data_IF_617610020150
#
_entry.id   IF_617610020150
#
_cell.length_a   1.000
_cell.length_b   1.000
_cell.length_c   1.000
_cell.angle_alpha   90.00
_cell.angle_beta   90.00
_cell.angle_gamma   90.00
#
_symmetry.space_group_name_H-M   'P 1'
#
loop_
_entity.id
_entity.type
_entity.pdbx_description
1 polymer ?
#
# COMPACT_ATOMS: atom_id res chain seq x y z
N UNK A 1 24.63 1.56 -19.18
CA UNK A 1 25.19 1.81 -17.80
C UNK A 1 24.40 0.33 -17.30
N UNK A 2 25.07 0.34 -16.18
CA UNK A 2 24.03 -1.11 -15.88
C UNK A 2 23.06 -0.05 -14.33
N UNK A 3 22.00 -0.70 -14.74
CA UNK A 3 20.51 0.08 -13.75
C UNK A 3 21.08 -0.53 -12.21
N UNK A 4 20.70 0.90 -11.67
CA UNK A 4 21.10 0.35 -10.35
C UNK A 4 19.67 0.17 -9.65
N UNK A 5 19.96 -1.05 -9.06
CA UNK A 5 19.20 -1.47 -8.14
C UNK A 5 18.54 -1.14 -6.72
N UNK A 6 17.70 -1.23 -6.18
CA UNK A 6 16.74 -0.55 -4.99
C UNK A 6 17.99 0.13 -3.89
N UNK A 7 18.74 -0.67 -3.29
CA UNK A 7 19.53 0.03 -2.17
C UNK A 7 20.45 1.19 -2.77
N UNK A 8 20.98 1.21 -3.78
CA UNK A 8 21.92 2.06 -4.69
C UNK A 8 21.03 3.08 -4.86
N UNK A 9 19.82 3.22 -5.15
CA UNK A 9 18.82 4.41 -5.29
C UNK A 9 18.60 5.32 -4.10
N UNK A 10 18.23 4.38 -3.00
CA UNK A 10 18.29 4.71 -1.69
C UNK A 10 19.29 5.44 -0.87
N UNK A 11 20.28 5.20 -1.46
CA UNK A 11 21.50 5.79 -0.97
C UNK A 11 22.27 7.00 -1.78
N UNK A 12 21.61 7.18 -2.84
CA UNK A 12 21.32 8.32 -3.87
C UNK A 12 20.52 9.56 -3.26
N UNK A 13 19.42 8.96 -2.88
CA UNK A 13 18.21 10.08 -2.87
C UNK A 13 16.95 9.04 -2.74
N UNK A 14 15.95 9.64 -2.94
CA UNK A 14 14.38 9.13 -3.06
C UNK A 14 14.06 8.08 -3.64
N UNK A 15 13.43 6.90 -3.59
CA UNK A 15 12.75 6.46 -4.42
C UNK A 15 10.51 6.47 -4.27
N UNK A 16 10.88 6.56 -5.41
CA UNK A 16 8.66 6.93 -5.24
C UNK A 16 8.23 5.53 -5.79
N UNK A 17 7.33 5.12 -5.15
CA UNK A 17 6.53 3.81 -4.89
C UNK A 17 5.28 4.22 -6.06
N UNK A 18 4.89 2.78 -6.21
CA UNK A 18 3.46 3.33 -6.54
C UNK A 18 2.48 3.91 -5.45
N UNK A 19 1.04 3.13 -6.35
CA UNK A 19 -0.31 3.56 -5.71
C UNK A 19 -1.37 2.37 -5.85
N UNK A 20 -2.40 2.70 -5.04
CA UNK A 20 -3.29 1.25 -4.59
C UNK A 20 -3.55 0.83 -6.12
N UNK A 21 -3.53 -0.16 -6.59
CA UNK A 21 -3.94 -0.91 -7.54
C UNK A 21 -5.32 -1.94 -7.46
N UNK A 22 -5.21 -2.27 -5.88
CA UNK A 22 -6.74 -3.06 -6.11
C UNK A 22 -8.01 -2.17 -6.18
N UNK A 23 -7.65 -0.93 -5.24
CA UNK A 23 -8.95 -0.03 -5.39
C UNK A 23 -8.77 0.99 -6.70
N UNK A 24 -8.21 1.05 -7.27
CA UNK A 24 -8.16 1.98 -8.56
C UNK A 24 -8.42 0.99 -9.62
N UNK A 25 -8.27 -0.31 -9.79
CA UNK A 25 -8.58 -1.41 -10.81
C UNK A 25 -10.34 -1.87 -9.99
N UNK A 26 -10.88 -1.60 -8.91
CA UNK A 26 -12.40 -1.93 -8.63
C UNK A 26 -12.74 -0.80 -9.09
N UNK A 27 -12.44 0.50 -9.32
CA UNK A 27 -13.37 1.72 -9.32
C UNK A 27 -13.18 1.23 -10.34
N UNK A 28 -12.35 1.04 -11.64
CA UNK A 28 -12.66 1.09 -13.33
C UNK A 28 -13.43 -0.60 -13.83
N UNK A 29 -13.73 -1.55 -12.77
CA UNK A 29 -14.98 -2.14 -12.90
C UNK A 29 -13.66 -3.70 -13.34
N UNK A 30 -12.90 -3.87 -12.89
CA UNK A 30 -11.65 -5.10 -12.96
C UNK A 30 -11.54 -5.79 -11.91
N UNK A 31 -11.27 -5.21 -10.86
CA UNK A 31 -11.21 -5.93 -9.56
C UNK A 31 -12.99 -5.85 -9.25
N UNK A 32 -13.10 -7.45 -7.94
CA UNK A 32 -14.34 -7.54 -7.05
C UNK A 32 -13.79 -6.60 -5.84
N UNK A 33 -14.24 -6.31 -5.16
CA UNK A 33 -14.78 -5.61 -3.83
C UNK A 33 -15.05 -7.05 -3.33
N UNK A 34 -14.20 -7.34 -1.82
CA UNK A 34 -15.16 -8.66 -1.36
C UNK A 34 -13.60 -9.41 -1.50
N UNK A 35 -13.55 -10.44 -2.30
CA UNK A 35 -12.14 -11.01 -2.53
C UNK A 35 -10.87 -10.64 -2.79
N UNK A 36 -11.16 -9.37 -3.79
CA UNK A 36 -9.55 -8.23 -4.12
C UNK A 36 -8.95 -9.08 -4.50
N UNK A 37 -9.01 -10.41 -5.23
CA UNK A 37 -8.37 -10.92 -6.01
C UNK A 37 -7.53 -10.46 -7.09
N UNK A 38 -6.61 -10.55 -7.79
CA UNK A 38 -5.90 -9.40 -8.86
C UNK A 38 -5.75 -10.61 -10.35
N UNK A 39 -7.31 -11.68 -10.83
CA UNK A 39 -7.57 -12.10 -11.87
C UNK A 39 -7.02 -11.50 -13.21
N UNK A 40 -7.74 -10.50 -12.77
CA UNK A 40 -7.14 -8.96 -14.20
C UNK A 40 -6.42 -9.09 -14.61
N UNK A 41 -4.75 -9.57 -13.99
CA UNK A 41 -3.72 -9.92 -14.88
C UNK A 41 -3.79 -10.94 -15.73
N UNK A 42 -4.49 -11.87 -15.81
CA UNK A 42 -4.97 -12.53 -17.07
C UNK A 42 -6.22 -12.91 -17.50
N UNK A 43 -7.04 -11.92 -17.22
CA UNK A 43 -8.63 -11.54 -17.37
C UNK A 43 -8.21 -10.30 -18.46
N UNK A 44 -7.74 -9.20 -17.85
CA UNK A 44 -8.01 -7.46 -18.73
C UNK A 44 -6.24 -7.36 -18.58
N UNK A 45 -5.56 -7.62 -19.00
CA UNK A 45 -4.35 -7.28 -19.13
C UNK A 45 -3.92 -6.02 -19.58
N UNK A 46 -4.45 -5.17 -20.48
CA UNK A 46 -4.49 -4.22 -20.40
C UNK A 46 -4.90 -3.29 -19.62
N UNK A 47 -5.73 -3.42 -19.17
CA UNK A 47 -6.65 -2.60 -17.89
C UNK A 47 -5.47 -2.43 -16.81
N UNK A 48 -4.55 -3.48 -16.33
CA UNK A 48 -3.81 -3.66 -15.21
C UNK A 48 -2.42 -3.30 -16.19
N UNK A 49 -1.83 -3.12 -17.22
CA UNK A 49 -0.84 -2.81 -17.92
C UNK A 49 -0.94 -1.34 -17.71
N UNK A 50 -1.83 -0.81 -18.18
CA UNK A 50 -2.67 0.84 -18.47
C UNK A 50 -2.21 1.49 -16.75
N UNK A 51 -2.74 0.68 -15.76
CA UNK A 51 -2.36 1.08 -14.49
C UNK A 51 -0.80 1.53 -13.92
N UNK A 52 -0.31 0.68 -14.39
CA UNK A 52 1.25 0.55 -14.37
C UNK A 52 1.84 1.91 -14.91
N UNK A 53 1.68 1.95 -16.56
CA UNK A 53 1.85 2.70 -17.16
C UNK A 53 1.41 4.69 -16.81
N UNK A 54 0.44 4.66 -16.22
CA UNK A 54 -0.21 5.75 -15.16
C UNK A 54 1.09 6.76 -13.94
N UNK A 55 1.41 5.65 -13.42
CA UNK A 55 1.85 5.29 -11.96
C UNK A 55 3.53 5.65 -11.96
N UNK A 56 4.11 4.90 -13.39
CA UNK A 56 5.27 5.34 -14.15
C UNK A 56 5.57 7.14 -14.49
N UNK A 57 4.05 7.18 -15.23
CA UNK A 57 4.30 8.49 -15.79
C UNK A 57 3.97 9.33 -14.92
N UNK A 58 3.46 9.38 -13.81
CA UNK A 58 3.50 9.70 -12.36
C UNK A 58 4.69 10.17 -11.65
N UNK A 59 5.86 9.04 -12.26
CA UNK A 59 7.23 9.39 -11.53
C UNK A 59 7.57 8.03 -10.53
N UNK A 60 6.88 6.99 -10.26
CA UNK A 60 6.97 6.01 -9.58
C UNK A 60 8.02 5.28 -10.52
N UNK A 61 8.78 5.46 -9.04
CA UNK A 61 10.30 4.39 -9.50
C UNK A 61 10.43 3.10 -9.51
N UNK A 62 9.01 2.09 -9.01
CA UNK A 62 8.73 0.85 -8.13
C UNK A 62 7.56 0.29 -9.31
N UNK A 63 7.39 -0.32 -9.89
CA UNK A 63 5.98 -1.09 -10.74
C UNK A 63 6.34 -2.68 -9.59
N UNK A 64 5.11 -2.45 -8.28
CA UNK A 64 5.34 -3.34 -7.41
C UNK A 64 4.28 -4.78 -8.43
N UNK A 65 4.75 -5.76 -8.58
CA UNK A 65 3.46 -6.98 -9.20
C UNK A 65 2.40 -7.08 -8.66
N UNK A 66 1.18 -7.01 -9.23
CA UNK A 66 -0.27 -6.83 -8.91
C UNK A 66 -0.75 -8.10 -8.36
N UNK A 67 0.47 -8.70 -7.15
CA UNK A 67 0.15 -10.07 -6.75
C UNK A 67 -0.29 -10.25 -5.25
N UNK A 68 -0.52 -8.88 -4.78
CA UNK A 68 -0.75 -8.70 -3.34
C UNK A 68 -1.94 -9.65 -2.83
N UNK A 69 -3.17 -10.59 -3.29
CA UNK A 69 -3.90 -11.39 -2.88
C UNK A 69 -3.54 -12.88 -3.86
N UNK A 70 -3.02 -13.24 -4.19
CA UNK A 70 -2.93 -14.32 -5.27
C UNK A 70 -1.80 -15.48 -5.21
N UNK A 71 -2.08 -15.90 -3.44
CA UNK A 71 -2.12 -17.19 -2.98
C UNK A 71 -3.24 -18.28 -3.90
N UNK A 72 -2.82 -19.52 -3.73
CA UNK A 72 -4.11 -20.58 -4.09
C UNK A 72 -4.87 -20.37 -3.01
N UNK A 73 -4.20 -20.50 -1.56
CA UNK A 73 -4.96 -20.33 -0.41
C UNK A 73 -5.96 -19.19 -0.52
N UNK A 74 -5.71 -17.78 -0.86
CA UNK A 74 -6.40 -16.76 -0.88
C UNK A 74 -7.70 -17.19 -2.06
N UNK A 75 -7.06 -17.45 -2.69
CA UNK A 75 -8.14 -17.58 -4.21
C UNK A 75 -9.29 -18.36 -3.88
N UNK A 76 -9.47 -19.34 -2.97
CA UNK A 76 -9.98 -20.25 -2.28
C UNK A 76 -11.32 -19.48 -1.37
N UNK A 77 -10.98 -17.68 -1.24
CA UNK A 77 -12.47 -17.09 -0.31
C UNK A 77 -13.53 -17.19 -0.80
N UNK A 78 -14.45 -16.64 0.24
CA UNK A 78 -16.12 -16.88 0.20
C UNK A 78 -16.24 -16.07 -1.62
N UNK A 79 -17.10 -16.64 -2.55
CA UNK A 79 -17.45 -16.15 -3.62
C UNK A 79 -16.42 -15.64 -4.61
N UNK A 80 -15.26 -15.89 -4.65
CA UNK A 80 -14.12 -16.03 -5.44
C UNK A 80 -14.37 -17.42 -6.43
N UNK A 81 -14.68 -16.85 -8.34
CA UNK A 81 -14.88 -17.52 -8.69
C UNK A 81 -13.24 -18.03 -9.99
N UNK A 82 -12.20 -17.04 -9.23
CA UNK A 82 -10.88 -16.57 -10.04
C UNK A 82 -10.57 -18.43 -9.76
N UNK A 83 -10.01 -18.90 -8.76
CA UNK A 83 -9.50 -20.10 -8.49
C UNK A 83 -10.02 -21.26 -9.15
N UNK A 84 -11.56 -21.26 -9.99
CA UNK A 84 -11.84 -21.98 -11.01
C UNK A 84 -11.34 -22.40 -12.32
N UNK A 85 -10.30 -20.72 -12.77
CA UNK A 85 -10.10 -20.39 -14.08
C UNK A 85 -8.62 -20.36 -14.00
N UNK A 86 -7.73 -19.95 -12.64
CA UNK A 86 -6.53 -19.77 -12.39
C UNK A 86 -5.84 -20.80 -11.22
N UNK A 87 -4.83 -20.60 -11.01
CA UNK A 87 -4.00 -20.89 -9.92
C UNK A 87 -3.17 -19.66 -10.16
N UNK A 88 -2.58 -19.22 -8.60
CA UNK A 88 -2.02 -18.21 -7.36
C UNK A 88 -0.50 -18.13 -8.92
N UNK A 89 -0.06 -19.50 -9.13
CA UNK A 89 0.95 -19.51 -10.04
C UNK A 89 1.02 -18.44 -11.51
N UNK A 90 -0.25 -19.34 -12.26
CA UNK A 90 -0.52 -18.46 -13.26
C UNK A 90 -1.06 -16.78 -13.21
N UNK A 91 -1.90 -15.90 -12.28
CA UNK A 91 -2.34 -14.73 -12.00
C UNK A 91 -0.55 -14.35 -11.74
N UNK A 92 0.20 -15.07 -10.73
CA UNK A 92 1.44 -14.35 -10.09
C UNK A 92 2.30 -13.92 -11.63
N UNK A 93 2.22 -15.01 -12.52
CA UNK A 93 3.51 -14.99 -13.67
C UNK A 93 3.16 -13.48 -14.14
N UNK A 94 1.44 -13.87 -14.77
CA UNK A 94 1.14 -12.69 -15.54
C UNK A 94 1.13 -11.10 -15.07
N UNK A 95 0.83 -10.87 -14.06
CA UNK A 95 1.39 -9.95 -13.10
C UNK A 95 2.85 -9.93 -13.59
N UNK A 96 3.16 -10.38 -13.22
CA UNK A 96 5.37 -10.11 -12.99
C UNK A 96 5.59 -9.39 -14.62
N UNK A 97 5.23 -10.62 -15.37
CA UNK A 97 5.34 -9.80 -16.84
C UNK A 97 4.61 -8.55 -17.09
N UNK A 98 3.66 -8.18 -16.54
CA UNK A 98 3.38 -6.56 -16.60
C UNK A 98 3.85 -5.77 -16.15
N UNK A 99 4.32 -6.16 -15.28
CA UNK A 99 4.66 -4.95 -14.47
C UNK A 99 6.40 -4.59 -14.83
N UNK A 100 7.45 -5.58 -15.24
CA UNK A 100 8.40 -5.36 -16.10
C UNK A 100 8.01 -4.92 -17.44
N UNK A 101 7.67 -5.47 -18.03
CA UNK A 101 6.95 -4.80 -19.79
C UNK A 101 6.86 -3.16 -19.11
N UNK A 102 6.18 -2.99 -18.29
CA UNK A 102 5.95 -1.38 -18.05
C UNK A 102 7.10 -1.05 -17.17
N UNK A 103 8.06 -1.32 -16.20
CA UNK A 103 8.79 -1.26 -16.25
C UNK A 103 10.23 -1.10 -16.96
N UNK A 104 10.30 -0.94 -18.11
CA UNK A 104 11.13 -1.26 -19.20
C UNK A 104 10.80 -0.35 -19.61
N UNK A 105 9.90 0.38 -20.05
CA UNK A 105 9.67 1.58 -20.49
C UNK A 105 9.80 3.02 -19.94
N UNK A 106 10.65 2.91 -18.85
CA UNK A 106 10.96 3.73 -17.80
C UNK A 106 12.48 3.15 -17.18
N UNK A 107 13.08 4.42 -16.59
CA UNK A 107 14.08 3.58 -15.60
C UNK A 107 13.38 3.37 -14.25
N UNK A 108 12.61 2.08 -14.22
CA UNK A 108 11.52 1.88 -13.46
C UNK A 108 12.02 0.31 -12.50
N UNK A 109 12.42 -0.15 -11.25
CA UNK A 109 12.41 -1.40 -10.91
C UNK A 109 11.24 -2.26 -10.70
N UNK A 110 10.97 -3.30 -10.47
CA UNK A 110 10.04 -4.34 -10.58
C UNK A 110 10.40 -5.13 -8.98
N UNK A 111 9.47 -4.95 -8.26
CA UNK A 111 9.19 -5.75 -7.09
C UNK A 111 8.14 -6.77 -6.64
N UNK A 112 8.22 -7.87 -6.12
CA UNK A 112 7.17 -8.84 -5.93
C UNK A 112 6.88 -8.72 -4.52
N UNK A 113 5.78 -8.70 -4.56
CA UNK A 113 4.69 -8.17 -3.15
C UNK A 113 4.20 -9.66 -2.28
N UNK A 114 4.42 -9.89 -1.39
CA UNK A 114 3.42 -10.50 -0.50
C UNK A 114 2.93 -10.15 0.64
N UNK A 115 2.15 -10.64 1.44
CA UNK A 115 0.74 -10.29 2.27
C UNK A 115 0.52 -11.50 3.32
N UNK A 116 0.04 -10.82 4.38
CA UNK A 116 -0.32 -11.63 5.68
C UNK A 116 -1.57 -12.98 5.04
N UNK A 117 -0.99 -13.88 5.35
CA UNK A 117 -1.92 -15.18 4.73
C UNK A 117 -3.15 -15.42 5.85
N UNK A 118 -4.30 -15.73 5.09
CA UNK A 118 -5.56 -16.69 5.91
C UNK A 118 -4.80 -17.80 6.59
N UNK A 119 -3.69 -18.43 6.62
CA UNK A 119 -3.32 -19.63 6.97
C UNK A 119 -2.44 -19.26 8.47
N UNK A 120 -2.10 -17.94 8.71
CA UNK A 120 -1.31 -17.70 9.91
C UNK A 120 -2.64 -17.62 11.28
N UNK A 121 -3.72 -16.12 10.14
CA UNK A 121 -4.63 -15.83 10.56
C UNK A 121 -5.39 -17.82 11.40
N UNK A 122 -5.44 -18.28 10.88
CA UNK A 122 -6.50 -19.57 11.25
C UNK A 122 -4.90 -20.73 12.38
N UNK A 123 -4.02 -19.89 12.77
CA UNK A 123 -3.61 -20.61 13.76
C UNK A 123 -2.65 -21.81 13.26
N UNK A 124 -2.28 -21.82 11.56
CA UNK A 124 -1.81 -23.20 11.16
C UNK A 124 -0.12 -22.81 11.88
N UNK A 125 0.31 -24.35 11.39
CA UNK A 125 1.91 -24.39 11.65
C UNK A 125 2.86 -23.35 11.16
N UNK A 126 3.68 -22.90 11.34
CA UNK A 126 4.72 -21.71 11.27
C UNK A 126 5.10 -22.65 9.63
N UNK A 127 5.68 -23.95 9.55
CA UNK A 127 5.62 -24.61 8.18
C UNK A 127 5.21 -24.40 7.28
N UNK A 128 3.79 -24.15 7.40
CA UNK A 128 2.31 -23.67 6.26
C UNK A 128 2.39 -22.85 6.19
N UNK A 129 2.71 -21.57 6.67
CA UNK A 129 2.84 -20.42 6.39
C UNK A 129 4.18 -20.26 5.54
N UNK A 130 5.12 -20.59 5.99
CA UNK A 130 6.63 -20.38 5.22
C UNK A 130 6.08 -21.19 3.79
N UNK A 131 5.48 -22.21 3.59
CA UNK A 131 5.19 -22.79 2.03
C UNK A 131 4.50 -21.52 1.22
N UNK A 132 3.55 -21.17 2.06
CA UNK A 132 2.66 -20.40 1.41
C UNK A 132 3.55 -19.29 0.56
N UNK A 133 4.26 -18.78 1.38
CA UNK A 133 5.64 -17.61 1.20
C UNK A 133 6.39 -18.21 0.03
N UNK A 134 6.99 -19.20 0.31
CA UNK A 134 8.04 -20.24 -0.88
C UNK A 134 7.21 -20.33 -2.30
N UNK A 135 6.02 -20.48 -2.02
CA UNK A 135 5.17 -21.07 -3.66
C UNK A 135 5.19 -19.30 -4.04
N UNK A 136 5.14 -18.25 -3.73
CA UNK A 136 4.90 -16.67 -4.62
C UNK A 136 6.15 -16.33 -4.84
N UNK A 137 7.20 -16.73 -4.09
CA UNK A 137 8.65 -16.20 -3.91
C UNK A 137 9.16 -16.62 -4.94
N UNK A 138 8.94 -18.18 -5.10
CA UNK A 138 9.58 -19.19 -6.58
C UNK A 138 8.94 -18.16 -7.91
N UNK A 139 7.89 -17.95 -7.48
CA UNK A 139 7.13 -17.49 -9.22
C UNK A 139 8.29 -15.97 -9.42
N UNK A 140 8.19 -14.84 -8.32
CA UNK A 140 9.52 -13.70 -8.19
C UNK A 140 10.61 -14.31 -8.86
N UNK A 141 11.76 -14.91 -8.09
CA UNK A 141 12.95 -15.34 -8.85
C UNK A 141 13.03 -15.87 -10.13
N UNK A 142 11.97 -16.67 -10.25
CA UNK A 142 11.91 -17.11 -11.82
C UNK A 142 12.04 -16.18 -13.04
N UNK A 143 10.96 -15.44 -12.61
CA UNK A 143 10.39 -13.83 -13.37
C UNK A 143 11.63 -12.91 -13.08
N UNK A 144 12.95 -12.93 -12.13
CA UNK A 144 14.06 -12.05 -12.12
C UNK A 144 12.96 -10.70 -11.68
N UNK A 145 12.20 -10.61 -11.08
CA UNK A 145 12.29 -9.47 -10.02
C UNK A 145 13.12 -8.53 -8.99
N UNK A 146 13.19 -7.37 -9.49
CA UNK A 146 14.22 -6.81 -9.06
C UNK A 146 14.96 -6.49 -7.07
N UNK A 147 13.31 -7.02 -6.59
CA UNK A 147 13.80 -6.60 -5.30
C UNK A 147 12.64 -7.30 -4.43
N UNK A 148 12.18 -7.76 -3.39
CA UNK A 148 11.13 -8.21 -2.81
C UNK A 148 10.10 -7.06 -1.37
N UNK A 149 9.35 -7.16 -1.09
CA UNK A 149 7.91 -6.45 -0.93
C UNK A 149 7.22 -6.93 0.23
N UNK A 150 7.64 -7.58 1.90
CA UNK A 150 6.47 -8.15 2.43
C UNK A 150 5.79 -6.86 3.33
N UNK A 151 4.51 -6.31 2.72
CA UNK A 151 3.49 -5.33 2.86
C UNK A 151 1.79 -6.19 3.63
N UNK A 152 1.68 -5.37 4.73
CA UNK A 152 0.08 -5.57 5.29
C UNK A 152 0.45 -6.77 5.86
N UNK A 153 0.72 -6.68 6.88
CA UNK A 153 1.02 -7.62 8.08
C UNK A 153 0.92 -6.79 9.36
N UNK A 154 -0.47 -7.51 10.16
CA UNK A 154 -0.93 -7.25 11.14
C UNK A 154 -0.21 -7.60 12.64
N UNK A 155 0.84 -8.39 12.38
CA UNK A 155 1.57 -8.96 13.40
C UNK A 155 2.92 -9.26 13.09
N UNK A 156 3.68 -8.83 14.11
CA UNK A 156 5.53 -8.83 13.37
C UNK A 156 5.98 -10.10 13.15
N UNK A 157 5.61 -11.10 14.03
CA UNK A 157 5.76 -12.47 14.03
C UNK A 157 5.64 -13.02 12.34
N UNK A 158 4.51 -12.65 11.79
CA UNK A 158 4.28 -13.36 10.73
C UNK A 158 5.24 -12.93 9.71
N UNK A 159 5.44 -11.17 9.84
CA UNK A 159 6.40 -10.74 8.70
C UNK A 159 7.46 -11.13 8.72
N UNK A 160 8.16 -11.70 10.00
CA UNK A 160 9.56 -12.38 10.33
C UNK A 160 9.63 -13.26 9.51
N UNK A 161 8.44 -14.45 9.57
CA UNK A 161 8.49 -15.52 8.68
C UNK A 161 8.87 -15.37 7.77
N UNK A 162 7.88 -14.14 6.67
CA UNK A 162 8.20 -13.66 5.67
C UNK A 162 9.37 -13.46 5.10
N UNK A 163 10.04 -12.44 5.77
CA UNK A 163 11.58 -12.21 5.42
C UNK A 163 12.36 -13.26 5.91
N UNK A 164 12.42 -14.25 6.61
CA UNK A 164 12.96 -15.23 6.80
C UNK A 164 12.64 -15.94 5.37
N UNK A 165 11.76 -16.54 5.03
CA UNK A 165 12.00 -16.93 3.44
C UNK A 165 12.52 -16.36 2.48
N UNK A 166 11.98 -14.77 2.13
CA UNK A 166 12.48 -13.62 1.36
C UNK A 166 14.70 -13.57 1.51
N UNK A 167 14.89 -13.54 2.64
CA UNK A 167 16.42 -14.37 3.02
C UNK A 167 16.87 -15.46 1.98
N UNK A 168 16.36 -16.33 2.04
CA UNK A 168 16.64 -17.53 0.95
C UNK A 168 17.17 -16.89 -0.29
N UNK A 169 16.09 -16.10 -1.21
CA UNK A 169 16.75 -15.75 -2.40
C UNK A 169 17.92 -14.69 -2.34
N UNK A 170 18.47 -13.90 -1.37
CA UNK A 170 19.27 -13.31 -1.64
C UNK A 170 18.87 -11.80 -2.16
N UNK A 171 18.22 -11.29 -2.33
CA UNK A 171 17.21 -10.03 -3.28
C UNK A 171 16.95 -9.56 -1.72
N UNK A 172 17.00 -7.79 -2.28
CA UNK A 172 16.95 -6.92 -1.21
C UNK A 172 16.05 -6.89 -0.68
N UNK A 173 15.16 -6.84 0.91
CA UNK A 173 14.02 -6.80 0.97
C UNK A 173 13.27 -5.33 1.81
N UNK A 174 12.29 -5.29 1.40
CA UNK A 174 11.57 -4.08 2.15
C UNK A 174 10.74 -5.01 3.05
N UNK A 175 10.57 -4.34 4.25
CA UNK A 175 9.21 -4.77 4.99
C UNK A 175 8.12 -3.75 5.39
N UNK A 176 6.93 -3.72 5.41
CA UNK A 176 6.01 -2.69 5.63
C UNK A 176 5.29 -3.83 6.45
N UNK A 177 4.08 -3.18 7.52
CA UNK A 177 3.55 -3.51 8.32
C UNK A 177 1.83 -2.31 8.09
N UNK A 178 0.99 -2.88 8.01
CA UNK A 178 -0.60 -2.09 8.34
C UNK A 178 -0.76 -1.19 9.37
N UNK A 179 -0.16 -1.36 10.49
CA UNK A 179 -0.12 -0.95 12.23
C UNK A 179 0.15 1.07 12.55
N UNK A 180 -0.56 1.10 13.35
CA UNK A 180 -0.88 2.48 13.67
C UNK A 180 0.69 2.70 15.08
N UNK A 181 0.59 3.70 15.87
CA UNK A 181 1.31 4.16 16.77
C UNK A 181 1.56 3.07 17.47
N UNK A 182 -0.29 2.94 17.76
CA UNK A 182 -0.22 1.91 18.73
C UNK A 182 0.47 0.41 19.26
N UNK A 183 1.28 -0.28 17.58
CA UNK A 183 1.70 -0.66 17.70
C UNK A 183 1.27 -2.36 17.42
N UNK A 184 1.93 -3.16 16.47
CA UNK A 184 0.88 -4.52 16.60
C UNK A 184 -0.25 -5.08 17.17
N UNK A 185 -1.33 -5.95 16.18
CA UNK A 185 -2.22 -6.70 17.20
C UNK A 185 -1.73 -7.50 18.43
N UNK A 186 -0.45 -7.84 18.73
CA UNK A 186 -0.06 -8.65 20.05
C UNK A 186 0.24 -7.26 20.65
N UNK A 187 0.19 -5.86 20.69
CA UNK A 187 0.95 -5.12 21.78
C UNK A 187 2.48 -4.64 21.18
N UNK A 188 3.02 -5.46 20.19
CA UNK A 188 4.26 -5.11 20.04
C UNK A 188 4.63 -3.43 19.49
N UNK A 189 5.53 -3.18 20.02
CA UNK A 189 4.86 -1.48 19.54
C UNK A 189 5.77 -1.14 18.36
N UNK A 190 5.39 0.14 17.74
CA UNK A 190 5.97 0.13 16.68
C UNK A 190 7.77 0.22 16.70
N UNK A 191 8.33 0.75 17.29
CA UNK A 191 9.50 0.41 17.65
C UNK A 191 10.05 -0.72 17.41
N UNK A 192 9.66 -1.53 18.22
CA UNK A 192 9.75 -3.08 18.64
C UNK A 192 9.96 -3.86 17.30
N UNK A 193 8.81 -3.48 16.44
CA UNK A 193 8.63 -4.11 15.01
C UNK A 193 9.68 -3.51 14.25
N UNK A 194 10.11 -2.45 13.96
CA UNK A 194 10.59 -2.34 13.28
C UNK A 194 12.44 -2.62 13.52
N UNK A 195 12.57 -2.84 14.59
CA UNK A 195 14.15 -3.76 14.92
C UNK A 195 13.64 -5.14 15.09
N UNK A 196 12.98 -5.76 15.12
CA UNK A 196 12.27 -6.76 14.47
C UNK A 196 12.65 -7.36 13.29
N UNK A 197 12.57 -6.58 12.47
CA UNK A 197 12.06 -6.36 11.28
C UNK A 197 13.53 -6.42 10.49
N UNK A 198 14.26 -5.64 11.17
CA UNK A 198 15.59 -5.26 10.77
C UNK A 198 16.17 -6.57 10.84
N UNK A 199 16.56 -7.05 12.57
CA UNK A 199 16.92 -8.66 12.90
C UNK A 199 16.65 -9.32 11.98
N UNK A 200 15.65 -9.66 11.50
CA UNK A 200 15.14 -11.04 10.56
C UNK A 200 15.70 -11.03 9.19
N UNK A 201 15.99 -9.75 8.99
CA UNK A 201 16.71 -9.43 7.50
C UNK A 201 16.17 -8.33 6.87
N UNK A 202 15.65 -7.58 7.47
CA UNK A 202 14.81 -6.46 5.71
C UNK A 202 16.15 -5.18 5.79
N UNK A 203 16.55 -4.62 4.89
CA UNK A 203 16.90 -3.26 4.55
C UNK A 203 16.14 -2.30 4.86
N UNK A 204 14.59 -2.08 4.20
CA UNK A 204 14.18 -1.43 4.08
C UNK A 204 12.94 -1.61 4.99
N UNK A 205 12.55 -0.44 6.30
CA UNK A 205 11.74 -1.36 7.03
C UNK A 205 10.56 0.31 6.95
N UNK A 206 9.13 0.07 7.15
CA UNK A 206 8.61 1.12 7.81
C UNK A 206 6.70 0.99 8.00
N UNK A 207 5.86 1.40 7.21
CA UNK A 207 4.64 0.90 7.30
C UNK A 207 3.47 1.13 5.76
N UNK A 208 2.55 0.66 5.72
CA UNK A 208 1.43 0.81 4.47
C UNK A 208 0.20 0.81 4.82
N UNK A 209 -0.56 1.18 4.14
CA UNK A 209 -2.23 0.56 4.18
C UNK A 209 -2.63 1.05 4.96
N UNK A 210 -4.03 1.04 5.46
CA UNK A 210 -4.86 0.80 7.15
C UNK A 210 -5.12 2.22 7.66
N UNK A 211 -3.97 3.42 8.00
CA UNK A 211 -4.00 4.76 7.85
C UNK A 211 -3.36 5.74 7.26
N UNK A 212 -4.01 7.16 7.59
CA UNK A 212 -3.76 8.22 6.65
C UNK A 212 -2.61 8.58 6.75
N UNK A 213 -2.11 9.70 5.89
CA UNK A 213 -0.91 9.56 5.79
C UNK A 213 0.10 10.10 6.90
N UNK A 214 -0.61 11.01 8.01
CA UNK A 214 -0.07 12.16 9.16
C UNK A 214 0.12 10.95 10.18
N UNK A 215 -1.01 10.07 10.46
CA UNK A 215 -0.99 8.80 11.15
C UNK A 215 0.41 8.24 11.03
N UNK A 216 0.66 7.56 9.54
CA UNK A 216 1.47 6.80 9.44
C UNK A 216 2.80 7.00 9.46
N UNK A 217 2.99 8.99 9.36
CA UNK A 217 4.07 9.20 9.82
C UNK A 217 4.50 9.49 11.31
N UNK A 218 3.37 9.42 12.30
CA UNK A 218 3.76 9.11 13.45
C UNK A 218 4.11 8.10 13.89
N UNK A 219 3.82 7.19 13.11
CA UNK A 219 4.30 5.41 13.34
C UNK A 219 5.72 5.24 12.77
N UNK A 220 6.18 5.85 11.43
CA UNK A 220 7.09 5.68 10.96
C UNK A 220 8.56 6.31 12.17
N UNK A 221 7.86 7.70 12.61
CA UNK A 221 8.74 8.44 13.89
C UNK A 221 8.89 7.48 15.07
N UNK A 222 7.98 6.73 15.80
CA UNK A 222 8.58 5.89 16.43
C UNK A 222 9.39 4.35 16.15
N UNK A 223 9.23 4.08 14.79
CA UNK A 223 9.89 3.17 14.35
C UNK A 223 11.38 3.27 14.34
N UNK A 224 11.75 4.63 13.87
CA UNK A 224 12.94 5.51 13.46
C UNK A 224 13.58 5.35 15.24
N UNK A 225 12.68 5.93 15.86
CA UNK A 225 12.89 6.12 17.40
C UNK A 225 13.90 4.94 18.46
N UNK A 226 12.99 3.76 17.38
CA UNK A 226 13.30 2.24 18.06
C UNK A 226 14.37 1.75 17.48
N UNK A 227 14.75 1.71 15.90
CA UNK A 227 16.23 1.50 15.26
C UNK A 227 17.36 2.05 15.82
N UNK A 228 16.49 3.83 16.26
CA UNK A 228 18.50 4.56 16.70
C UNK A 228 18.29 3.94 18.36
N UNK A 229 17.67 3.84 18.98
CA UNK A 229 17.70 3.16 20.01
C UNK A 229 18.49 1.65 20.29
N UNK A 230 18.43 1.10 19.50
CA UNK A 230 18.73 -0.30 19.27
C UNK A 230 20.09 -0.38 18.17
N UNK A 231 20.61 0.85 17.86
CA UNK A 231 21.77 1.08 17.17
C UNK A 231 21.37 0.33 15.84
N UNK A 232 20.70 0.38 15.52
CA UNK A 232 20.03 -0.32 13.79
C UNK A 232 20.23 0.78 12.83
N UNK A 233 20.60 0.37 11.67
CA UNK A 233 20.61 1.35 10.18
C UNK A 233 19.49 0.38 9.74
N UNK A 234 18.57 0.72 8.56
CA UNK A 234 17.80 0.55 7.64
C UNK A 234 16.97 1.94 7.34
N UNK A 235 16.95 1.75 5.91
CA UNK A 235 16.13 2.60 5.12
C UNK A 235 14.51 2.78 5.79
N UNK A 236 13.65 3.77 5.67
CA UNK A 236 12.18 4.10 6.33
C UNK A 236 11.80 3.96 4.81
N UNK A 237 10.03 3.21 5.03
CA UNK A 237 9.69 3.09 3.86
C UNK A 237 7.90 3.75 4.17
N UNK A 238 7.29 4.47 3.61
CA UNK A 238 5.76 4.73 4.16
C UNK A 238 5.18 4.65 2.58
N UNK A 239 3.84 3.96 2.99
CA UNK A 239 3.28 3.99 1.84
C UNK A 239 1.26 4.58 2.40
N UNK A 240 0.82 5.56 3.11
CA UNK A 240 -0.17 5.65 3.48
C UNK A 240 -1.40 5.51 2.97
N UNK A 241 -2.90 5.15 3.11
CA UNK A 241 -4.27 5.23 2.74
C UNK A 241 -4.00 6.94 2.13
N UNK A 242 -4.77 6.92 0.61
CA UNK A 242 -4.97 8.31 0.40
C UNK A 242 -6.60 8.20 1.03
N UNK A 243 -6.30 8.31 2.28
CA UNK A 243 -7.71 8.91 2.96
C UNK A 243 -7.79 9.37 4.44
N UNK A 244 -8.18 10.19 4.20
CA UNK A 244 -8.40 11.22 5.91
C UNK A 244 -9.09 10.08 6.98
N UNK A 245 -7.91 9.45 7.56
CA UNK A 245 -8.70 8.17 8.80
C UNK A 245 -8.47 8.66 9.79
N UNK A 246 -8.97 10.09 10.74
CA UNK A 246 -8.36 10.57 12.06
C UNK A 246 -9.13 9.94 12.88
N UNK A 247 -10.37 8.95 12.41
CA UNK A 247 -11.37 8.19 13.52
C UNK A 247 -10.69 6.91 13.76
N UNK A 248 -9.87 6.02 12.94
CA UNK A 248 -9.65 5.57 12.57
C UNK A 248 -9.07 4.68 14.35
N UNK A 249 -9.51 3.59 14.34
CA UNK A 249 -8.61 2.87 15.87
C UNK A 249 -7.41 2.11 15.78
N UNK A 250 -7.41 1.12 16.59
CA UNK A 250 -5.52 0.34 15.93
C UNK A 250 -6.22 -0.27 14.86
N UNK A 251 -7.14 -1.07 14.67
CA UNK A 251 -7.37 -2.69 13.54
C UNK A 251 -8.13 -0.91 12.30
N UNK A 252 -7.15 0.32 12.10
CA UNK A 252 -7.30 1.22 10.97
C UNK A 252 -8.49 1.18 10.42
N UNK A 253 -8.85 1.82 8.80
CA UNK A 253 -9.85 1.59 7.77
C UNK A 253 -10.64 1.11 7.84
N UNK A 254 -10.54 -0.32 8.07
CA UNK A 254 -11.22 -1.41 7.79
C UNK A 254 -12.35 -1.51 8.96
N UNK A 255 -11.94 -1.37 10.01
CA UNK A 255 -13.54 -0.92 10.93
C UNK A 255 -14.22 0.12 10.95
N UNK A 256 -13.79 1.22 10.11
CA UNK A 256 -15.12 2.62 9.77
C UNK A 256 -16.01 2.05 8.74
N UNK A 257 -16.94 2.25 9.46
CA UNK A 257 -18.36 1.74 8.60
C UNK A 257 -18.46 2.55 7.52
N UNK A 258 -17.50 2.85 6.70
CA UNK A 258 -17.62 3.76 5.41
C UNK A 258 -16.78 2.51 4.25
N UNK A 259 -15.99 1.83 5.06
CA UNK A 259 -15.34 0.90 4.43
C UNK A 259 -16.19 -0.27 3.55
N UNK A 260 -15.85 -0.32 2.25
CA UNK A 260 -15.29 0.07 1.38
C UNK A 260 -15.60 1.43 0.36
N UNK A 261 -17.46 1.56 0.72
CA UNK A 261 -18.37 1.46 -0.43
C UNK A 261 -18.48 3.49 -0.16
N UNK A 262 -18.16 3.62 1.13
CA UNK A 262 -18.35 4.83 1.05
C UNK A 262 -17.26 6.05 1.54
N UNK A 263 -15.93 5.64 2.00
CA UNK A 263 -14.76 6.21 1.47
C UNK A 263 -14.51 7.82 0.85
N UNK A 264 -15.00 8.00 -0.54
CA UNK A 264 -15.13 9.03 -1.46
C UNK A 264 -15.35 10.37 -0.16
N UNK A 265 -15.75 10.71 0.67
CA UNK A 265 -15.23 12.29 1.25
C UNK A 265 -14.09 12.00 1.80
N UNK A 266 -13.61 11.15 2.07
CA UNK A 266 -12.46 10.76 2.41
C UNK A 266 -10.99 11.30 2.03
N UNK A 267 -11.04 10.79 0.60
CA UNK A 267 -10.08 10.93 -0.53
C UNK A 267 -9.05 12.05 -0.06
N UNK A 268 -7.66 12.03 -0.29
CA UNK A 268 -6.67 12.98 0.09
C UNK A 268 -6.83 13.87 -1.19
N UNK A 269 -6.45 14.98 -1.53
CA UNK A 269 -6.36 15.98 -2.11
C UNK A 269 -4.45 15.73 -2.57
N UNK A 270 -4.06 16.57 -3.74
CA UNK A 270 -2.64 16.69 -4.26
C UNK A 270 -1.79 17.14 -3.28
N UNK A 271 -2.47 18.13 -2.52
CA UNK A 271 -1.79 19.41 -1.80
C UNK A 271 -1.60 18.30 -0.64
N UNK A 272 -2.68 17.96 0.31
CA UNK A 272 -2.64 16.76 1.12
C UNK A 272 -1.66 15.28 0.93
N UNK A 273 -0.92 15.55 -0.06
CA UNK A 273 0.05 14.55 -0.78
C UNK A 273 1.16 15.49 -0.76
N UNK A 274 1.27 16.44 -1.47
CA UNK A 274 2.25 17.45 -1.17
C UNK A 274 2.92 17.55 0.14
N UNK A 275 2.09 17.61 0.82
CA UNK A 275 2.61 17.76 2.41
C UNK A 275 2.67 16.65 2.84
N UNK A 276 2.70 15.59 3.03
CA UNK A 276 2.65 14.04 2.99
C UNK A 276 4.19 13.87 2.85
N UNK A 277 4.38 14.19 1.47
CA UNK A 277 5.85 13.64 1.08
C UNK A 277 6.97 14.80 1.51
N UNK A 278 6.66 15.99 1.48
CA UNK A 278 7.76 16.87 2.22
C UNK A 278 8.30 16.20 3.96
N UNK A 279 6.62 15.82 4.91
CA UNK A 279 7.31 15.83 5.95
C UNK A 279 7.48 14.27 6.61
N UNK A 280 7.73 13.66 5.24
CA UNK A 280 8.10 12.08 5.34
C UNK A 280 9.86 12.54 4.80
N UNK A 281 9.95 13.25 3.59
CA UNK A 281 10.73 13.33 2.89
C UNK A 281 12.09 13.98 4.56
N UNK A 282 11.30 14.87 5.09
CA UNK A 282 12.14 15.71 6.44
C UNK A 282 12.35 14.57 7.33
N UNK A 283 11.60 14.04 7.82
CA UNK A 283 11.08 12.92 8.37
C UNK A 283 12.26 11.56 8.75
N UNK A 284 12.99 11.65 7.09
CA UNK A 284 14.14 10.77 6.82
C UNK A 284 13.32 9.57 6.00
N UNK A 285 12.85 9.59 5.45
CA UNK A 285 11.98 8.19 4.58
C UNK A 285 12.63 8.62 3.11
N UNK A 286 12.70 7.71 2.90
CA UNK A 286 13.18 7.35 1.35
C UNK A 286 13.31 6.53 0.34
N UNK A 287 12.07 5.92 0.65
CA UNK A 287 11.22 5.13 -0.14
C UNK A 287 9.55 5.78 0.18
N UNK A 288 8.61 6.57 -0.58
CA UNK A 288 7.41 7.23 -0.44
C UNK A 288 6.58 7.17 -1.53
N UNK A 289 5.79 6.66 -1.36
CA UNK A 289 4.71 5.78 -1.83
C UNK A 289 3.04 6.13 -1.71
N UNK A 290 2.15 4.83 -2.01
CA UNK A 290 1.01 4.78 -1.11
C UNK A 290 0.10 3.64 -1.55
N UNK A 291 -0.72 3.73 -0.85
CA UNK A 291 -1.62 2.43 -0.99
C UNK A 291 -3.09 2.70 -1.40
N UNK A 292 -3.87 1.91 -0.76
CA UNK A 292 -4.99 2.30 -0.70
C UNK A 292 -5.79 3.44 -1.05
N UNK A 293 -6.33 3.63 -2.30
CA UNK A 293 -6.71 5.37 -2.45
C UNK A 293 -5.79 6.15 -4.12
N UNK A 294 -4.92 5.84 -3.43
CA UNK A 294 -3.65 6.34 -4.29
C UNK A 294 -3.85 6.50 -5.36
N UNK A 295 -4.47 7.04 -6.56
CA UNK A 295 -4.67 7.23 -8.01
C UNK A 295 -3.18 7.89 -8.45
N UNK A 296 -2.85 7.72 -10.04
CA UNK A 296 -1.71 8.25 -10.41
C UNK A 296 -1.37 9.72 -10.13
N UNK A 297 -2.49 10.59 -9.66
CA UNK A 297 -2.02 11.97 -9.55
C UNK A 297 -1.59 12.35 -8.19
N UNK A 298 -1.71 11.36 -7.43
CA UNK A 298 -1.25 11.46 -5.91
C UNK A 298 0.24 11.09 -6.05
N UNK A 299 0.81 9.93 -7.12
CA UNK A 299 2.27 9.54 -6.92
C UNK A 299 2.86 10.89 -7.86
N UNK A 300 1.96 11.75 -8.67
CA UNK A 300 2.32 12.69 -8.90
C UNK A 300 2.92 14.03 -8.28
N UNK A 301 2.20 14.03 -7.18
CA UNK A 301 2.53 15.33 -5.84
C UNK A 301 2.98 15.00 -5.28
N UNK A 302 3.59 13.82 -4.58
CA UNK A 302 4.71 12.82 -4.04
C UNK A 302 5.78 13.45 -5.05
N UNK A 303 6.55 13.10 -6.36
CA UNK A 303 7.25 13.63 -7.72
C UNK A 303 7.30 14.75 -7.74
N UNK A 304 6.47 15.97 -7.24
CA UNK A 304 6.52 17.53 -7.91
C UNK A 304 6.78 17.81 -6.49
N UNK A 305 6.60 17.66 -5.36
CA UNK A 305 7.15 18.00 -4.03
C UNK A 305 7.88 17.83 -4.11
N UNK A 306 8.97 16.80 -4.32
CA UNK A 306 10.26 15.99 -4.45
C UNK A 306 10.94 16.16 -5.49
N UNK A 307 10.82 17.11 -6.29
CA UNK A 307 11.50 17.44 -7.94
C UNK A 307 12.88 18.08 -7.40
N UNK A 308 12.70 18.93 -6.95
CA UNK A 308 14.72 19.75 -6.41
C UNK A 308 15.15 18.66 -5.91
N UNK A 309 15.15 17.58 -4.70
CA UNK A 309 15.84 16.66 -4.14
C UNK A 309 16.56 15.30 -5.02
N UNK A 310 15.27 15.35 -5.97
CA UNK A 310 15.16 13.87 -7.16
C UNK A 310 15.95 14.62 -8.27
N UNK A 311 16.66 15.92 -8.59
CA UNK A 311 17.10 16.79 -9.64
C UNK A 311 15.96 16.31 -11.38
N UNK A 312 14.70 15.63 -11.21
CA UNK A 312 14.32 15.11 -12.55
C UNK A 312 12.77 15.50 -12.12
N UNK A 313 11.94 15.70 -12.93
CA UNK A 313 10.79 15.42 -13.27
C UNK A 313 9.59 14.76 -13.92
N UNK A 314 8.65 14.57 -13.30
CA UNK A 314 7.85 12.89 -13.73
C UNK A 314 7.76 13.44 -15.34
N UNK A 315 7.06 12.51 -16.09
CA UNK A 315 6.95 12.51 -17.24
C UNK A 315 5.05 13.40 -17.23
N UNK A 316 4.22 12.62 -16.17
CA UNK A 316 2.90 13.59 -16.14
C UNK A 316 2.86 15.12 -15.60
N UNK A 317 4.42 15.22 -14.92
CA UNK A 317 4.54 17.51 -14.62
C UNK A 317 4.06 18.13 -16.54
N UNK A 318 4.29 17.59 -17.69
CA UNK A 318 3.75 18.13 -19.01
C UNK A 318 2.32 18.44 -19.10
N UNK A 319 1.52 17.69 -18.34
CA UNK A 319 0.22 18.19 -18.40
C UNK A 319 -0.75 19.19 -17.08
N UNK A 320 0.75 19.28 -15.67
CA UNK A 320 0.19 19.69 -14.89
C UNK A 320 1.09 21.18 -14.43
N UNK A 321 0.62 22.15 -14.12
CA UNK A 321 1.27 23.40 -13.69
C UNK A 321 1.29 23.51 -11.96
N UNK A 322 2.30 23.58 -11.13
CA UNK A 322 2.69 23.07 -9.76
C UNK A 322 1.61 24.44 -9.49
N UNK A 323 0.45 24.21 -8.24
CA UNK A 323 0.13 25.15 -7.41
C UNK A 323 -1.09 25.53 -8.01
N UNK A 324 -1.56 25.05 -8.60
CA UNK A 324 -2.43 25.11 -9.72
C UNK A 324 -2.07 26.75 -10.60
N UNK A 325 -0.81 26.75 -11.20
CA UNK A 325 -0.22 27.38 -12.50
C UNK A 325 -1.30 27.37 -13.46
N UNK A 326 -1.93 25.89 -14.03
CA UNK A 326 -2.16 26.42 -15.49
C UNK A 326 -4.04 27.17 -15.55
N UNK A 327 -4.19 27.50 -14.10
CA UNK A 327 -5.34 28.26 -14.06
C UNK A 327 -5.09 29.93 -14.19
N UNK A 328 -3.56 30.13 -14.31
CA UNK A 328 -3.86 31.62 -14.75
C UNK A 328 -3.90 32.62 -15.97
N UNK A 329 -4.34 31.44 -17.05
CA UNK A 329 -4.87 32.12 -18.25
C UNK A 329 -6.44 31.93 -18.36
N UNK A 330 -7.37 31.67 -17.00
CA UNK A 330 -8.73 31.34 -16.71
C UNK A 330 -9.14 32.78 -16.88
N UNK A 331 -10.71 32.84 -17.89
CA UNK A 331 -11.15 34.27 -18.22
C UNK A 331 -11.80 34.69 -16.52
N UNK A 332 -12.21 34.16 -15.67
CA UNK A 332 -12.52 34.79 -14.39
C UNK A 332 -11.69 34.93 -13.62
N UNK A 333 -11.20 36.42 -12.73
CA UNK A 333 -10.55 36.59 -12.21
C UNK A 333 -10.73 35.81 -10.81
N UNK A 334 -11.01 35.23 -10.05
CA UNK A 334 -11.43 34.52 -8.76
C UNK A 334 -10.96 33.42 -9.34
N UNK A 335 -10.80 32.74 -10.17
CA UNK A 335 -10.33 31.36 -10.19
C UNK A 335 -8.49 31.51 -10.61
N UNK A 336 -8.20 32.84 -11.71
CA UNK A 336 -6.87 33.09 -11.23
C UNK A 336 -5.95 33.10 -10.16
N UNK A 337 -7.13 33.74 -9.07
CA UNK A 337 -6.47 33.80 -7.95
C UNK A 337 -5.96 33.03 -7.29
N UNK A 338 -6.47 31.77 -7.53
CA UNK A 338 -6.05 30.51 -6.74
C UNK A 338 -4.79 30.04 -7.57
N UNK A 339 -4.50 30.39 -8.45
CA UNK A 339 -3.03 29.93 -8.82
C UNK A 339 -2.45 29.94 -8.41
N UNK A 340 -1.76 30.00 -6.82
CA UNK A 340 -0.91 29.92 -6.30
C UNK A 340 -1.04 28.96 -4.60
N UNK A 341 -0.05 28.78 -4.35
CA UNK A 341 0.37 27.62 -3.31
C UNK A 341 -0.22 28.70 -2.15
N UNK A 342 -0.26 29.43 -1.72
CA UNK A 342 -1.18 29.45 -0.62
C UNK A 342 -2.79 29.91 0.12
N UNK A 343 -3.05 29.85 -1.49
CA UNK A 343 -4.69 29.73 -1.78
C UNK A 343 -4.66 27.77 -1.51
N UNK A 344 -3.92 27.00 -1.73
CA UNK A 344 -4.25 25.73 -1.67
C UNK A 344 -4.04 24.98 -0.22
N UNK A 345 -2.87 25.49 -0.31
CA UNK A 345 -2.26 24.77 1.17
C UNK A 345 -3.29 25.51 2.00
N UNK A 346 -3.51 26.65 2.66
CA UNK A 346 -4.29 27.12 3.55
C UNK A 346 -6.04 26.70 3.18
N UNK A 347 -6.42 26.58 2.17
CA UNK A 347 -7.81 25.87 1.60
C UNK A 347 -8.52 24.97 2.46
N UNK A 348 -9.88 25.05 3.89
CA UNK A 348 -10.18 23.72 3.90
C UNK A 348 -11.39 23.36 3.08
N UNK A 349 -11.31 22.89 2.29
CA UNK A 349 -12.44 21.96 1.53
C UNK A 349 -13.68 21.98 2.10
N UNK A 350 -14.69 22.42 1.46
CA UNK A 350 -15.61 21.55 2.37
C UNK A 350 -16.41 20.13 1.96
N UNK A 351 -16.77 19.84 2.78
CA UNK A 351 -17.31 18.13 2.69
C UNK A 351 -18.30 18.09 1.18
N UNK A 352 -18.96 19.00 1.14
CA UNK A 352 -20.32 18.86 0.32
C UNK A 352 -21.43 18.25 1.08
N UNK A 353 -21.54 17.70 2.37
CA UNK A 353 -22.31 17.04 3.06
C UNK A 353 -22.79 17.45 3.82
N UNK A 354 -23.59 18.36 3.84
CA UNK A 354 -24.15 19.51 5.49
C UNK A 354 -25.18 18.49 6.55
N UNK A 355 -25.47 17.31 5.99
CA UNK A 355 -26.02 16.11 6.43
C UNK A 355 -25.52 14.97 7.40
N UNK A 356 -24.03 14.93 6.50
CA UNK A 356 -23.35 13.97 7.10
C UNK A 356 -22.13 14.43 8.27
N UNK A 357 -21.81 13.49 9.37
CA UNK A 357 -20.77 13.55 10.37
C UNK A 357 -19.57 13.91 9.79
N UNK A 358 -18.29 14.41 10.37
CA UNK A 358 -17.05 14.51 9.86
C UNK A 358 -16.29 13.40 10.10
N UNK A 359 -16.72 12.22 11.55
CA UNK A 359 -16.29 11.57 11.76
C UNK A 359 -16.86 10.44 12.15
N UNK A 360 -16.70 8.94 12.08
CA UNK A 360 -17.32 8.15 12.27
C UNK A 360 -16.96 7.49 13.66
N UNK A 361 -17.44 6.45 14.51
CA UNK A 361 -17.20 5.21 15.38
C UNK A 361 -16.90 4.45 14.85
N UNK A 362 -15.50 3.73 14.73
CA UNK A 362 -15.38 2.33 14.24
C UNK A 362 -16.25 0.98 15.19
N UNK A 363 -16.53 0.00 14.07
CA UNK A 363 -17.07 -1.25 14.29
C UNK A 363 -16.44 -1.76 15.94
N UNK A 364 -14.91 -2.13 16.03
CA UNK A 364 -14.35 -2.15 16.82
C UNK A 364 -15.30 -3.61 17.24
N UNK A 365 -14.57 -4.41 17.04
CA UNK A 365 -14.88 -6.13 16.95
C UNK A 365 -13.78 -6.45 18.11
N UNK A 366 -12.45 -6.38 18.24
CA UNK A 366 -11.84 -6.96 19.31
C UNK A 366 -11.50 -8.27 18.78
N UNK A 367 -11.33 -8.71 17.71
CA UNK A 367 -10.92 -9.63 17.20
C UNK A 367 -9.43 -9.36 16.49
N UNK A 368 -8.70 -10.86 17.06
CA UNK A 368 -7.73 -11.54 16.28
C UNK A 368 -7.07 -12.39 16.09
N UNK A 369 -5.84 -12.85 15.42
CA UNK A 369 -5.41 -14.40 15.20
C UNK A 369 -5.81 -15.18 15.87
N UNK A 370 -6.09 -16.28 15.25
CA UNK A 370 -6.79 -17.86 16.26
C UNK A 370 -8.39 -17.56 16.73
N UNK A 371 -9.10 -15.98 16.41
CA UNK A 371 -10.64 -16.07 16.53
C UNK A 371 -10.98 -16.92 15.28
N UNK A 372 -12.58 -18.00 16.09
CA UNK A 372 -13.22 -18.50 14.65
C UNK A 372 -13.63 -17.79 14.34
N UNK A 373 -14.20 -16.69 14.12
CA UNK A 373 -14.69 -15.45 13.17
C UNK A 373 -13.97 -15.58 12.26
N UNK A 374 -12.79 -15.00 12.41
CA UNK A 374 -11.48 -14.82 10.89
C UNK A 374 -11.13 -16.22 10.04
N UNK A 375 -11.72 -17.52 10.37
CA UNK A 375 -11.94 -18.12 10.04
C UNK A 375 -12.13 -18.38 8.23
N UNK A 376 -11.55 -18.06 7.63
CA UNK A 376 -11.57 -17.88 6.42
C UNK A 376 -12.39 -18.80 5.80
N UNK A 377 -13.80 -19.06 5.03
CA UNK A 377 -14.66 -20.28 4.42
C UNK A 377 -14.65 -19.99 2.38
N UNK A 378 -15.07 -20.75 1.91
CA UNK A 378 -15.42 -20.93 0.73
C UNK A 378 -17.04 -20.80 0.04
N UNK A 379 -17.69 -21.32 1.01
CA UNK A 379 -19.19 -20.52 1.08
C UNK A 379 -19.64 -19.54 0.75
N UNK A 380 -20.51 -18.06 -0.09
CA UNK A 380 -20.89 -17.12 0.69
C UNK A 380 -21.49 -17.32 1.85
N UNK A 381 -21.51 -16.11 2.82
CA UNK A 381 -21.97 -15.94 4.14
C UNK A 381 -23.59 -16.12 4.10
N UNK A 382 -24.00 -16.66 4.81
CA UNK A 382 -25.54 -16.99 4.67
C UNK A 382 -26.54 -15.40 5.18
N UNK A 383 -27.34 -15.68 5.01
CA UNK A 383 -28.29 -14.49 5.54
C UNK A 383 -28.58 -14.78 7.05
N UNK A 384 -28.56 -15.80 7.19
CA UNK A 384 -28.65 -16.56 9.25
C UNK A 384 -27.29 -16.18 9.76
N UNK A 385 -26.25 -16.52 8.71
CA UNK A 385 -24.47 -15.84 8.98
C UNK A 385 -24.36 -14.76 9.74
N UNK A 386 -24.65 -13.39 8.63
CA UNK A 386 -24.94 -12.21 8.33
C UNK A 386 -25.79 -12.09 9.40
N UNK A 387 -26.75 -12.30 9.89
CA UNK A 387 -27.85 -12.02 10.85
C UNK A 387 -27.23 -11.88 12.67
N UNK A 388 -26.19 -13.51 12.66
CA UNK A 388 -25.63 -13.55 13.57
C UNK A 388 -24.35 -12.32 13.71
N UNK A 389 -23.63 -12.01 12.64
CA UNK A 389 -23.06 -11.12 12.86
C UNK A 389 -23.47 -8.92 13.12
N UNK A 390 -24.79 -9.18 12.75
CA UNK A 390 -25.14 -7.74 13.10
C UNK A 390 -25.46 -8.14 14.49
N UNK A 391 -25.88 -9.05 15.32
CA UNK A 391 -26.21 -8.91 17.04
C UNK A 391 -25.04 -9.31 17.04
N UNK A 392 -23.50 -9.37 16.91
CA UNK A 392 -22.67 -9.58 17.42
C UNK A 392 -22.25 -8.27 17.69
N UNK A 393 -22.48 -7.78 19.58
CA UNK A 393 -22.05 -6.42 20.13
C UNK A 393 -21.16 -6.76 20.96
N UNK A 394 -20.10 -6.67 21.18
CA UNK A 394 -19.13 -6.34 22.06
C UNK A 394 -19.65 -5.78 22.90
#
# INVERSE_FOLDING_TARGET
MVKKGILERLAEGVVIGDGGFVFALEKRGYVKAGPWTPEATCENPEAVRQLHREFLRAGSDVMQAFTFYASDTKLENRGNEAGQKFTGKNINKAACDLAKEVAAEGDALVAGGLSQTPTYLSASSKSDVQKDFRNQIKVFVENKLDFLICEYFEHVEEIEIAIGVCKETGKPIAATMCIGPEGDLHGVSAGDCAVRMVKAGANIVGVNCHFDPFTSLKTIKLMKEGLEKAGLKAYLMCQPLAYHTPDAGKQGFIDLPEFPFGLEPRVTTRWDIQRFAREAYELGVRYIGGCCGFEPYHIRAISEELEKERGRKAVATSKHDAWGGGLVMHTKPWVRARARRDFWENLQPASGRPFSAALSKPDDWGVTAGSDILKQQAAATTKEEIQKLVNFKK
#
